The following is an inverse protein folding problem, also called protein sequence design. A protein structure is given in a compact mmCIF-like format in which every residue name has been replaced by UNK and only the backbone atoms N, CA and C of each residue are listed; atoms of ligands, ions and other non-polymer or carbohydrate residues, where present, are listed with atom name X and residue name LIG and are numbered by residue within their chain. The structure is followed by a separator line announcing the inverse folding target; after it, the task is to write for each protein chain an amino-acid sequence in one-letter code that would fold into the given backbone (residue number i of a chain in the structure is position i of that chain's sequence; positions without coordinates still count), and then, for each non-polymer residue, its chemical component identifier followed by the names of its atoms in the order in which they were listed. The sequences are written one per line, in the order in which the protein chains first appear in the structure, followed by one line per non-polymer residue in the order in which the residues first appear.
data_IF_679118024944
#
_entry.id   IF_679118024944
#
_cell.length_a   1.000
_cell.length_b   1.000
_cell.length_c   1.000
_cell.angle_alpha   90.00
_cell.angle_beta   90.00
_cell.angle_gamma   90.00
#
_symmetry.space_group_name_H-M   'P 1'
#
loop_
_entity.id
_entity.type
_entity.pdbx_description
1 polymer ?
#
# COMPACT_ATOMS: atom_id res chain seq x y z
N UNK A 1 4.62 -17.41 -11.88
CA UNK A 1 5.25 -15.89 -11.85
C UNK A 1 5.63 -16.12 -13.19
N UNK A 2 4.71 -14.92 -14.02
CA UNK A 2 5.17 -14.60 -15.45
C UNK A 2 6.07 -13.29 -15.08
N UNK A 3 6.92 -12.90 -16.58
CA UNK A 3 7.50 -11.58 -16.51
C UNK A 3 6.71 -10.65 -16.08
N UNK A 4 5.58 -10.60 -16.73
CA UNK A 4 4.57 -9.44 -16.39
C UNK A 4 4.24 -9.48 -15.31
N UNK A 5 3.99 -10.28 -14.68
CA UNK A 5 3.36 -11.01 -12.75
C UNK A 5 4.80 -10.07 -12.01
N UNK A 6 5.90 -10.70 -12.31
CA UNK A 6 6.93 -10.62 -12.17
C UNK A 6 7.42 -8.35 -11.85
N UNK A 7 7.44 -7.84 -13.08
CA UNK A 7 7.80 -6.37 -13.02
C UNK A 7 6.24 -6.16 -14.43
N UNK A 8 5.58 -5.79 -13.63
CA UNK A 8 4.78 -5.07 -14.38
C UNK A 8 4.81 -3.54 -15.25
N UNK A 9 4.99 -2.81 -14.51
CA UNK A 9 5.38 -1.53 -14.79
C UNK A 9 6.47 -1.44 -15.12
N UNK A 10 7.76 -2.40 -15.36
CA UNK A 10 8.81 -2.78 -16.14
C UNK A 10 8.11 -2.86 -17.75
N UNK A 11 7.26 -3.91 -17.76
CA UNK A 11 6.76 -4.34 -18.99
C UNK A 11 6.05 -3.42 -19.45
N UNK A 12 5.13 -3.12 -18.99
CA UNK A 12 4.62 -1.13 -19.15
C UNK A 12 5.29 -0.50 -20.41
N UNK A 13 6.34 0.16 -19.17
CA UNK A 13 7.32 0.98 -20.05
C UNK A 13 8.09 0.56 -21.36
N UNK A 14 8.60 -1.38 -21.24
CA UNK A 14 8.94 -1.61 -22.59
C UNK A 14 8.03 -1.38 -24.14
N UNK A 15 6.69 -1.42 -23.62
CA UNK A 15 5.56 -2.09 -24.43
C UNK A 15 5.14 -3.43 -24.38
N UNK A 16 5.98 -3.94 -23.77
CA UNK A 16 6.05 -5.23 -23.93
C UNK A 16 4.32 -5.77 -23.02
N UNK A 17 3.55 -4.85 -22.50
CA UNK A 17 2.58 -5.59 -22.07
C UNK A 17 1.17 -4.21 -22.17
N UNK A 18 0.64 -4.32 -22.32
CA UNK A 18 -0.59 -3.29 -22.49
C UNK A 18 -1.22 -2.65 -20.63
N UNK A 19 -1.90 -2.02 -21.28
CA UNK A 19 -2.46 -1.50 -19.51
C UNK A 19 -3.72 -2.51 -19.29
N UNK A 20 -4.43 -3.08 -20.33
CA UNK A 20 -5.17 -3.87 -20.33
C UNK A 20 -4.92 -5.40 -19.67
N UNK A 21 -3.54 -5.61 -19.70
CA UNK A 21 -2.60 -6.78 -19.38
C UNK A 21 -2.25 -6.73 -17.65
N UNK A 22 -2.10 -5.87 -17.82
CA UNK A 22 -1.33 -4.81 -16.08
C UNK A 22 -2.48 -4.57 -15.13
N UNK A 23 -3.72 -3.94 -15.60
CA UNK A 23 -4.53 -3.64 -15.08
C UNK A 23 -5.37 -4.40 -14.32
N UNK A 24 -5.23 -5.83 -14.09
CA UNK A 24 -5.68 -7.26 -13.16
C UNK A 24 -5.24 -7.66 -12.70
N UNK A 25 -3.65 -7.46 -12.19
CA UNK A 25 -2.61 -7.67 -11.65
C UNK A 25 -2.62 -6.76 -10.24
N UNK A 26 -2.94 -5.32 -10.65
CA UNK A 26 -2.90 -4.63 -9.62
C UNK A 26 -4.02 -4.44 -8.90
N UNK A 27 -5.05 -4.93 -9.49
CA UNK A 27 -6.58 -5.14 -8.72
C UNK A 27 -6.39 -6.34 -8.07
N UNK A 28 -5.61 -7.33 -8.57
CA UNK A 28 -5.35 -8.66 -7.43
C UNK A 28 -4.87 -8.07 -6.20
N UNK A 29 -3.72 -7.61 -6.64
CA UNK A 29 -3.15 -6.91 -5.25
C UNK A 29 -3.22 -5.68 -4.35
N UNK A 30 -4.90 -5.24 -4.81
CA UNK A 30 -5.68 -4.69 -3.95
C UNK A 30 -6.26 -5.63 -3.28
N UNK A 31 -6.74 -6.45 -4.11
CA UNK A 31 -7.79 -7.35 -3.39
C UNK A 31 -7.22 -8.31 -2.31
N UNK A 32 -5.97 -8.32 -1.95
CA UNK A 32 -4.96 -9.46 -1.38
C UNK A 32 -5.06 -8.09 0.34
N UNK A 33 -4.90 -7.00 -0.64
CA UNK A 33 -4.46 -6.04 1.02
C UNK A 33 -6.22 -5.44 1.65
N UNK A 34 -7.34 -5.88 0.77
CA UNK A 34 -8.49 -5.52 1.18
C UNK A 34 -8.85 -7.14 2.05
N UNK A 35 -8.88 -8.07 1.77
CA UNK A 35 -8.88 -9.01 2.59
C UNK A 35 -8.17 -8.76 3.89
N UNK A 36 -7.01 -8.62 4.32
CA UNK A 36 -6.46 -7.80 5.65
C UNK A 36 -7.22 -6.35 5.71
N UNK A 37 -7.59 -5.44 5.28
CA UNK A 37 -8.82 -4.78 6.04
C UNK A 37 -9.95 -5.47 6.52
N UNK A 38 -10.23 -6.42 5.63
CA UNK A 38 -11.55 -6.95 6.12
C UNK A 38 -11.15 -7.87 7.50
N UNK A 39 -10.12 -8.42 7.69
CA UNK A 39 -9.70 -8.92 9.15
C UNK A 39 -9.66 -7.96 9.99
N UNK A 40 -9.47 -6.91 9.84
CA UNK A 40 -8.96 -5.29 10.43
C UNK A 40 -10.26 -5.22 11.29
N UNK A 41 -11.19 -4.91 10.19
CA UNK A 41 -12.63 -4.14 10.30
C UNK A 41 -13.58 -5.53 11.51
N UNK A 42 -13.06 -6.77 11.57
CA UNK A 42 -13.78 -7.58 12.20
C UNK A 42 -13.48 -7.68 13.81
N UNK A 43 -12.27 -6.97 14.31
CA UNK A 43 -11.28 -6.95 15.28
C UNK A 43 -11.01 -5.47 16.14
N UNK A 44 -11.53 -4.49 15.16
CA UNK A 44 -11.89 -2.77 15.63
C UNK A 44 -13.36 -2.52 16.57
N UNK A 45 -13.51 -1.95 16.99
CA UNK A 45 -14.80 -1.38 17.51
C UNK A 45 -14.41 0.41 16.88
N UNK A 46 -15.67 0.39 16.17
CA UNK A 46 -15.80 2.14 16.04
C UNK A 46 -15.76 2.68 14.14
N UNK A 47 -15.80 3.94 14.04
CA UNK A 47 -15.92 4.55 13.10
C UNK A 47 -14.87 4.34 12.30
N UNK A 48 -14.73 4.08 10.86
CA UNK A 48 -13.34 4.03 10.11
C UNK A 48 -13.45 4.65 8.63
N UNK A 49 -12.17 5.31 8.51
CA UNK A 49 -12.05 5.76 7.18
C UNK A 49 -10.92 5.27 6.45
N UNK A 50 -10.98 4.81 5.09
CA UNK A 50 -10.26 3.59 4.42
C UNK A 50 -9.69 5.07 3.20
N UNK A 51 -8.25 4.84 3.35
CA UNK A 51 -7.91 5.67 2.43
C UNK A 51 -6.32 5.23 1.88
N UNK A 52 -5.80 5.95 0.90
CA UNK A 52 -4.31 5.57 0.12
C UNK A 52 -3.54 7.26 0.74
N UNK A 53 -2.20 6.39 1.25
CA UNK A 53 -0.96 7.70 0.76
C UNK A 53 -1.39 8.63 -0.28
N UNK A 54 -0.99 7.28 -1.34
CA UNK A 54 -0.92 7.55 -2.88
C UNK A 54 -1.77 6.92 -4.13
N UNK A 55 -2.09 7.47 -4.91
CA UNK A 55 -2.11 6.57 -6.29
C UNK A 55 -1.04 5.83 -7.30
N UNK A 56 -1.29 5.69 -8.52
CA UNK A 56 -0.79 5.01 -9.31
C UNK A 56 -0.51 5.56 -11.03
N UNK A 57 0.36 5.36 -11.44
CA UNK A 57 0.80 5.80 -12.63
C UNK A 57 0.72 4.12 -13.81
N UNK A 58 -0.10 4.33 -15.00
CA UNK A 58 -0.19 3.36 -15.43
C UNK A 58 0.31 3.97 -17.38
N UNK A 59 0.97 4.72 -17.55
CA UNK A 59 1.80 5.23 -18.71
C UNK A 59 1.72 6.78 -18.90
N UNK A 60 0.58 7.40 -18.16
CA UNK A 60 0.69 9.07 -17.89
C UNK A 60 1.95 9.43 -17.98
N UNK A 61 2.08 10.83 -18.82
CA UNK A 61 3.44 11.11 -18.93
C UNK A 61 4.82 10.50 -19.00
N UNK A 62 4.70 8.98 -19.60
CA UNK A 62 5.51 8.01 -20.18
C UNK A 62 5.76 7.09 -18.66
N UNK A 63 5.31 7.42 -17.57
CA UNK A 63 5.81 7.10 -16.56
C UNK A 63 4.87 5.89 -15.63
N UNK A 64 5.28 5.02 -15.36
CA UNK A 64 4.19 3.87 -14.56
C UNK A 64 5.25 3.80 -13.01
N UNK A 65 4.44 3.61 -12.13
CA UNK A 65 4.65 3.92 -10.50
C UNK A 65 4.30 5.40 -10.09
N UNK A 66 4.74 5.24 -8.74
CA UNK A 66 4.15 6.67 -8.20
C UNK A 66 5.57 7.41 -7.76
N UNK A 67 6.33 7.75 -8.95
CA UNK A 67 7.93 8.84 -8.43
C UNK A 67 7.47 9.95 -7.60
N UNK A 68 8.57 9.89 -6.81
CA UNK A 68 8.24 11.57 -6.03
C UNK A 68 8.29 12.79 -6.52
N UNK A 69 7.43 13.98 -6.56
CA UNK A 69 7.70 15.14 -7.20
C UNK A 69 6.83 15.51 -8.01
N UNK A 70 6.04 14.45 -8.78
CA UNK A 70 5.00 14.13 -9.70
C UNK A 70 3.86 14.95 -9.68
N UNK A 71 3.68 16.13 -10.03
CA UNK A 71 2.07 16.21 -10.05
C UNK A 71 1.14 16.06 -10.04
N UNK A 72 1.04 14.75 -10.69
CA UNK A 72 0.04 14.40 -11.67
C UNK A 72 -1.36 13.85 -10.39
N UNK A 73 -2.46 14.10 -10.74
CA UNK A 73 -3.63 13.59 -10.29
C UNK A 73 -3.99 12.47 -9.86
N UNK A 74 -3.60 11.21 -10.40
CA UNK A 74 -3.76 9.96 -10.60
C UNK A 74 -2.96 9.61 -9.56
N UNK A 75 -2.03 10.82 -9.00
CA UNK A 75 -1.03 10.04 -7.78
C UNK A 75 -1.66 10.52 -6.48
N UNK A 76 -2.24 11.59 -6.83
CA UNK A 76 -3.38 12.90 -5.55
C UNK A 76 -4.38 12.24 -4.92
N UNK A 77 -5.45 12.26 -6.05
CA UNK A 77 -6.54 11.76 -5.74
C UNK A 77 -6.59 10.06 -5.41
N UNK A 78 -7.25 10.31 -4.11
CA UNK A 78 -6.86 8.92 -3.37
C UNK A 78 -8.88 8.58 -2.78
N UNK A 79 -9.14 7.28 -2.51
CA UNK A 79 -10.12 6.85 -2.37
C UNK A 79 -10.11 7.56 -0.88
N UNK A 80 -11.69 8.29 -0.34
CA UNK A 80 -11.83 8.49 0.89
C UNK A 80 -13.13 7.41 1.33
N UNK A 81 -12.98 6.70 1.54
CA UNK A 81 -14.28 5.35 2.09
C UNK A 81 -14.66 5.26 3.83
N UNK A 82 -15.77 5.86 3.99
CA UNK A 82 -15.91 5.75 4.84
C UNK A 82 -16.94 4.66 5.72
N UNK A 83 -16.12 3.69 6.52
CA UNK A 83 -17.04 2.57 7.16
C UNK A 83 -17.02 2.43 8.35
N UNK A 84 -17.07 1.16 9.02
CA UNK A 84 -17.07 0.72 10.48
C UNK A 84 -16.54 -0.45 10.89
N UNK A 85 -15.69 -0.96 11.72
CA UNK A 85 -15.35 -1.89 12.27
C UNK A 85 -16.55 -2.30 13.73
N UNK A 86 -16.19 -4.09 13.70
CA UNK A 86 -17.21 -4.58 15.09
C UNK A 86 -16.23 -5.62 15.59
N UNK A 87 -15.55 -5.45 16.75
CA UNK A 87 -14.51 -6.43 17.43
C UNK A 87 -15.26 -7.68 17.04
N UNK A 88 -14.79 -8.85 16.78
CA UNK A 88 -15.88 -10.45 16.41
C UNK A 88 -14.18 -11.24 17.88
N UNK A 89 -13.68 -10.55 18.06
CA UNK A 89 -11.98 -10.81 18.74
C UNK A 89 -11.51 -12.33 18.25
N UNK A 90 -11.58 -12.52 17.18
CA UNK A 90 -11.05 -13.78 16.21
C UNK A 90 -9.25 -12.87 16.25
N UNK A 91 -8.78 -12.16 16.24
CA UNK A 91 -7.55 -12.25 16.56
C UNK A 91 -6.76 -11.10 17.91
N UNK A 92 -5.99 -11.14 18.19
CA UNK A 92 -4.88 -10.61 19.10
C UNK A 92 -3.67 -9.93 19.13
N UNK A 93 -3.68 -9.19 19.39
CA UNK A 93 -2.13 -8.45 18.90
C UNK A 93 -1.56 -9.24 20.14
N UNK A 94 0.03 -9.07 19.13
CA UNK A 94 0.98 -9.81 20.05
C UNK A 94 1.27 -8.76 20.68
N UNK A 95 1.07 -8.11 21.92
CA UNK A 95 1.66 -7.32 22.29
C UNK A 95 3.32 -6.79 22.20
N UNK A 96 4.07 -7.67 22.29
CA UNK A 96 5.43 -8.05 21.84
C UNK A 96 6.51 -8.41 21.02
N UNK A 97 5.18 -8.05 19.80
CA UNK A 97 5.84 -7.90 18.29
C UNK A 97 6.06 -6.50 18.02
N UNK A 98 7.62 -6.42 18.51
CA UNK A 98 8.60 -5.05 18.36
C UNK A 98 9.09 -5.56 16.66
N UNK A 99 8.52 -5.17 15.52
CA UNK A 99 9.36 -5.04 14.21
C UNK A 99 10.80 -4.83 14.78
N UNK A 100 10.96 -3.55 15.78
CA UNK A 100 12.31 -3.06 15.83
C UNK A 100 13.12 -3.74 16.87
N UNK A 101 14.35 -4.22 16.73
CA UNK A 101 15.14 -3.99 18.27
C UNK A 101 15.28 -2.87 18.30
N UNK A 102 15.07 -3.53 19.83
CA UNK A 102 15.41 -1.55 20.78
C UNK A 102 17.10 -0.74 20.45
N UNK A 103 17.68 -2.29 19.89
CA UNK A 103 19.33 -1.51 19.28
C UNK A 103 19.20 -0.47 18.55
N UNK A 104 18.46 -0.50 17.51
CA UNK A 104 17.92 0.70 16.43
C UNK A 104 17.55 2.10 17.27
N UNK A 105 16.81 2.79 18.11
CA UNK A 105 16.51 3.29 18.74
C UNK A 105 17.02 4.38 18.66
N UNK A 106 18.38 3.95 19.70
CA UNK A 106 19.00 5.27 20.28
C UNK A 106 20.14 5.48 19.38
N UNK A 107 20.93 4.36 17.91
CA UNK A 107 21.44 5.23 16.80
C UNK A 107 20.50 5.74 16.08
N UNK A 108 19.18 5.55 15.98
CA UNK A 108 18.27 6.00 15.14
C UNK A 108 18.16 7.85 15.59
N UNK A 109 17.94 7.87 17.04
CA UNK A 109 18.20 9.20 18.12
C UNK A 109 19.62 9.91 17.95
N UNK A 110 20.61 9.66 17.88
CA UNK A 110 21.64 9.93 17.24
C UNK A 110 21.89 9.98 16.23
N UNK A 111 21.52 9.74 15.63
CA UNK A 111 21.66 10.30 13.92
C UNK A 111 20.36 11.84 13.48
N UNK A 112 19.29 11.34 14.39
CA UNK A 112 18.16 12.36 14.07
C UNK A 112 18.60 14.20 15.40
N UNK A 113 20.38 13.67 16.34
CA UNK A 113 20.74 14.60 16.78
C UNK A 113 20.24 14.40 17.97
N UNK A 114 19.60 13.80 18.44
CA UNK A 114 19.53 13.57 19.57
C UNK A 114 20.09 12.61 20.54
N UNK A 115 20.29 12.45 21.88
CA UNK A 115 21.49 12.63 22.86
C UNK A 115 21.05 10.95 22.94
#
# INVERSE_FOLDING_TARGET
MTAVEDRPYDAGRAGEATIDEIWPLYLDNLRLVLDSVEDLLENIDGAVALTADHGELFGELGQYGHFQSIPHPKLKKVPWVKTTGTDTRTRQPDPDFSIRKMDDVEKQLADLGYR
#
